data_IF_903001040990
#
_entry.id   IF_903001040990
#
_cell.length_a   1.000
_cell.length_b   1.000
_cell.length_c   1.000
_cell.angle_alpha   90.00
_cell.angle_beta   90.00
_cell.angle_gamma   90.00
#
_symmetry.space_group_name_H-M   'P 1'
#
loop_
_entity.id
_entity.type
_entity.pdbx_description
1 polymer ?
#
# COMPACT_ATOMS: atom_id res chain seq x y z
N UNK A 1 7.05 -3.35 -16.63
CA UNK A 1 6.34 -3.07 -15.05
C UNK A 1 5.91 -4.36 -15.09
N UNK A 2 7.20 -5.44 -14.28
CA UNK A 2 6.39 -6.61 -14.07
C UNK A 2 7.18 -6.71 -12.92
N UNK A 3 7.38 -5.65 -11.72
CA UNK A 3 8.46 -6.09 -10.30
C UNK A 3 7.15 -7.14 -9.70
N UNK A 4 6.29 -7.32 -9.08
CA UNK A 4 5.52 -8.45 -8.62
C UNK A 4 5.57 -9.69 -9.19
N UNK A 5 5.17 -10.05 -10.85
CA UNK A 5 5.54 -10.79 -11.76
C UNK A 5 6.92 -11.83 -10.83
N UNK A 6 8.22 -10.61 -11.47
CA UNK A 6 9.16 -11.11 -11.16
C UNK A 6 10.18 -11.54 -9.49
N UNK A 7 9.33 -10.75 -8.92
CA UNK A 7 9.09 -10.84 -7.58
C UNK A 7 8.80 -12.67 -6.91
N UNK A 8 7.24 -12.81 -7.71
CA UNK A 8 6.78 -14.16 -7.18
C UNK A 8 7.89 -14.68 -7.75
N UNK A 9 8.24 -14.81 -9.45
CA UNK A 9 9.07 -16.09 -9.99
C UNK A 9 10.17 -16.38 -9.08
N UNK A 10 10.49 -15.27 -7.97
CA UNK A 10 12.35 -15.83 -7.18
C UNK A 10 11.64 -16.46 -6.13
N UNK A 11 10.37 -17.02 -5.98
CA UNK A 11 9.30 -18.01 -4.50
C UNK A 11 9.17 -18.94 -5.72
N UNK A 12 9.32 -18.89 -7.19
CA UNK A 12 8.61 -20.36 -7.82
C UNK A 12 7.63 -20.10 -8.66
N UNK A 13 6.68 -18.91 -8.15
CA UNK A 13 5.61 -18.63 -8.16
C UNK A 13 5.18 -18.29 -10.23
N UNK A 14 4.57 -19.27 -10.74
CA UNK A 14 4.41 -18.87 -12.39
C UNK A 14 3.09 -17.45 -12.08
N UNK A 15 3.03 -17.10 -13.38
CA UNK A 15 1.85 -16.05 -13.53
C UNK A 15 0.71 -16.77 -13.42
N UNK A 16 0.46 -17.79 -13.53
CA UNK A 16 -0.54 -18.66 -13.72
C UNK A 16 -1.26 -19.02 -12.48
N UNK A 17 -0.54 -19.36 -11.89
CA UNK A 17 -0.33 -19.34 -9.84
C UNK A 17 -1.34 -18.43 -9.53
N UNK A 18 -0.51 -17.15 -9.79
CA UNK A 18 -1.24 -15.87 -9.13
C UNK A 18 -2.59 -15.48 -9.49
N UNK A 19 -3.04 -15.90 -11.22
CA UNK A 19 -4.40 -15.26 -11.77
C UNK A 19 -5.39 -16.73 -11.20
N UNK A 20 -4.62 -17.77 -11.07
CA UNK A 20 -5.98 -18.44 -10.66
C UNK A 20 -6.28 -18.25 -8.99
N UNK A 21 -5.63 -17.92 -8.14
CA UNK A 21 -5.91 -17.79 -6.91
C UNK A 21 -6.75 -16.56 -6.28
N UNK A 22 -7.57 -17.44 -5.31
CA UNK A 22 -8.69 -16.53 -5.17
C UNK A 22 -8.43 -15.05 -3.98
N UNK A 23 -8.85 -14.23 -4.36
CA UNK A 23 -9.18 -13.09 -3.22
C UNK A 23 -9.21 -13.67 -2.53
N UNK A 24 -8.29 -13.15 -1.10
CA UNK A 24 -8.74 -13.40 0.21
C UNK A 24 -10.04 -12.13 0.48
N UNK A 25 -10.69 -12.31 1.92
CA UNK A 25 -11.78 -11.55 2.30
C UNK A 25 -11.17 -10.20 2.67
N UNK A 26 -9.45 -10.23 3.03
CA UNK A 26 -8.70 -8.82 3.20
C UNK A 26 -8.54 -7.95 1.87
N UNK A 27 -8.20 -8.61 0.92
CA UNK A 27 -7.96 -7.95 -0.62
C UNK A 27 -9.17 -7.53 -1.11
N UNK A 28 -10.57 -8.47 -0.72
CA UNK A 28 -11.70 -7.63 -1.38
C UNK A 28 -12.56 -6.89 -0.52
N UNK A 29 -12.26 -6.55 0.51
CA UNK A 29 -12.84 -5.91 1.72
C UNK A 29 -11.60 -4.41 1.22
N UNK A 30 -10.49 -4.37 1.54
CA UNK A 30 -9.95 -3.30 1.01
C UNK A 30 -10.32 -3.01 -0.55
N UNK A 31 -10.30 -3.58 -1.70
CA UNK A 31 -10.27 -3.25 -3.01
C UNK A 31 -11.59 -2.79 -2.96
N UNK A 32 -12.21 -3.52 -2.83
CA UNK A 32 -13.95 -2.83 -2.42
C UNK A 32 -14.32 -1.48 -1.65
N UNK A 33 -13.48 -1.29 -0.61
CA UNK A 33 -13.58 0.20 -0.25
C UNK A 33 -12.87 0.93 -0.96
N UNK A 34 -12.02 0.64 -1.52
CA UNK A 34 -11.24 1.77 -2.44
C UNK A 34 -12.31 2.06 -3.77
N UNK A 35 -12.98 1.08 -4.31
CA UNK A 35 -13.60 1.57 -5.22
C UNK A 35 -15.12 1.69 -5.28
N UNK A 36 -15.30 1.68 -3.78
CA UNK A 36 -16.70 2.65 -3.18
C UNK A 36 -16.50 4.02 -3.48
N UNK A 37 -15.14 4.19 -2.52
CA UNK A 37 -14.86 5.71 -2.41
C UNK A 37 -15.06 6.36 -4.21
N UNK A 38 -14.57 5.65 -4.71
CA UNK A 38 -14.26 6.11 -5.85
C UNK A 38 -15.43 6.13 -6.95
N UNK A 39 -16.53 5.59 -6.57
CA UNK A 39 -18.07 5.93 -7.15
C UNK A 39 -18.72 6.62 -6.46
N UNK A 40 -18.32 6.82 -5.11
CA UNK A 40 -19.32 7.79 -4.24
C UNK A 40 -18.96 8.75 -3.99
N UNK A 41 -17.41 9.47 -4.07
CA UNK A 41 -16.98 10.89 -3.63
C UNK A 41 -16.00 11.09 -4.93
N UNK A 42 -15.80 12.35 -4.39
CA UNK A 42 -14.65 13.01 -5.35
C UNK A 42 -13.58 12.58 -5.72
N UNK A 43 -12.78 12.80 -6.64
CA UNK A 43 -11.47 12.54 -6.68
C UNK A 43 -10.14 12.98 -6.05
N UNK A 44 -10.70 14.07 -5.06
CA UNK A 44 -9.70 14.20 -3.98
C UNK A 44 -9.74 12.87 -2.70
N UNK A 45 -11.07 12.54 -2.27
CA UNK A 45 -11.73 11.50 -1.32
C UNK A 45 -10.89 9.92 -2.01
N UNK A 46 -10.67 9.98 -3.44
CA UNK A 46 -10.24 9.18 -3.72
C UNK A 46 -8.22 8.98 -4.11
N UNK A 47 -8.17 10.12 -3.83
CA UNK A 47 -6.92 10.21 -3.80
C UNK A 47 -5.99 9.84 -2.47
N UNK A 48 -7.19 10.37 -1.35
CA UNK A 48 -6.71 10.30 -0.17
C UNK A 48 -6.62 8.70 0.65
N UNK A 49 -8.04 7.46 -0.18
CA UNK A 49 -7.81 6.42 0.03
C UNK A 49 -6.96 5.37 -0.14
N UNK A 50 -6.37 5.72 -1.37
CA UNK A 50 -4.69 5.56 -2.02
C UNK A 50 -3.72 5.94 -1.56
N UNK A 51 -3.95 6.64 -0.85
CA UNK A 51 -2.89 7.11 -0.10
C UNK A 51 -2.18 6.73 0.87
N UNK A 52 -2.31 6.15 2.03
CA UNK A 52 -2.10 5.17 2.80
C UNK A 52 -0.93 3.81 2.21
N UNK A 53 -1.52 3.56 1.41
CA UNK A 53 -0.63 2.11 0.56
C UNK A 53 0.71 2.94 -0.34
N UNK A 54 0.62 4.15 -0.76
CA UNK A 54 1.42 4.54 -1.42
C UNK A 54 2.68 5.24 -0.50
N UNK A 55 1.78 5.22 0.59
CA UNK A 55 2.46 6.31 1.74
C UNK A 55 3.64 5.54 2.84
N UNK A 56 2.66 4.54 3.41
CA UNK A 56 3.04 3.41 4.32
C UNK A 56 4.09 2.55 3.97
N UNK A 57 3.93 1.98 2.53
CA UNK A 57 4.67 1.14 1.93
C UNK A 57 6.23 1.51 1.71
N UNK A 58 6.85 3.03 1.47
CA UNK A 58 7.80 3.85 1.32
C UNK A 58 8.28 3.60 3.02
N UNK A 59 7.02 4.39 3.89
CA UNK A 59 7.28 4.49 5.22
C UNK A 59 7.87 3.63 5.95
N UNK A 60 7.62 2.53 5.68
CA UNK A 60 7.80 1.28 6.50
C UNK A 60 9.05 0.55 6.12
N UNK A 61 9.21 0.75 4.62
CA UNK A 61 10.86 -0.25 3.86
C UNK A 61 11.77 1.30 3.70
N UNK A 62 11.43 2.42 4.42
CA UNK A 62 12.55 3.29 4.72
C UNK A 62 12.99 3.39 6.10
N UNK A 63 11.97 3.08 7.24
CA UNK A 63 11.95 2.72 8.51
C UNK A 63 13.32 0.69 8.41
N UNK A 64 12.91 -0.02 8.01
CA UNK A 64 13.65 -1.37 7.55
C UNK A 64 14.65 -0.96 7.18
N UNK A 65 14.80 -0.51 6.19
CA UNK A 65 16.06 -0.30 5.43
C UNK A 65 17.19 0.59 6.25
N UNK A 66 16.77 1.56 7.30
CA UNK A 66 17.41 2.33 7.81
C UNK A 66 18.25 1.55 9.03
N UNK A 67 17.34 0.63 9.34
CA UNK A 67 17.56 0.01 10.73
C UNK A 67 18.66 -0.89 10.95
N UNK A 68 19.33 -0.98 12.02
CA UNK A 68 20.49 -1.38 11.83
C UNK A 68 20.52 -3.07 12.44
N UNK A 69 19.63 -3.28 12.74
CA UNK A 69 18.87 -4.61 13.41
C UNK A 69 18.25 -5.51 12.08
N UNK A 70 18.03 -5.07 11.34
CA UNK A 70 17.61 -5.66 10.04
C UNK A 70 18.00 -6.73 9.77
N UNK A 71 17.83 -7.47 9.77
CA UNK A 71 18.33 -8.33 8.66
C UNK A 71 18.78 -8.56 6.93
N UNK A 72 19.66 -8.35 6.49
CA UNK A 72 20.20 -8.14 5.17
C UNK A 72 20.96 -9.04 4.36
N UNK A 73 21.60 -9.76 5.51
CA UNK A 73 22.09 -11.37 4.24
C UNK A 73 21.42 -12.16 4.55
N UNK A 74 21.31 -13.38 3.56
CA UNK A 74 20.18 -14.06 3.91
C UNK A 74 19.23 -14.18 3.79
N UNK A 75 18.48 -12.98 3.65
CA UNK A 75 17.27 -12.71 3.67
C UNK A 75 16.52 -12.38 2.45
N UNK A 76 15.42 -13.65 2.45
CA UNK A 76 14.75 -13.57 1.39
C UNK A 76 13.87 -12.44 0.77
N UNK A 77 13.46 -11.75 1.76
CA UNK A 77 12.50 -10.61 1.42
C UNK A 77 13.13 -9.32 1.52
N UNK A 78 14.61 -9.47 1.26
CA UNK A 78 15.22 -7.88 1.26
C UNK A 78 15.03 -7.35 -0.23
N UNK A 79 14.72 -8.23 -0.97
CA UNK A 79 14.65 -7.44 -2.55
C UNK A 79 13.10 -6.50 -2.39
N UNK A 80 12.09 -6.85 -1.05
CA UNK A 80 11.04 -6.08 -1.23
C UNK A 80 11.28 -4.76 -0.58
N UNK A 81 12.21 -4.50 0.62
CA UNK A 81 12.44 -3.59 1.39
C UNK A 81 13.37 -2.72 0.39
N UNK A 82 14.03 -3.45 -1.16
CA UNK A 82 14.79 -2.83 -2.16
C UNK A 82 14.05 -1.76 -2.76
N UNK A 83 12.77 -2.75 -3.44
CA UNK A 83 12.04 -1.94 -3.98
C UNK A 83 11.42 -0.91 -3.79
N UNK A 84 10.88 -0.82 -2.42
CA UNK A 84 10.39 0.37 -1.89
C UNK A 84 11.17 1.45 -1.77
N UNK A 85 12.43 0.99 -1.26
CA UNK A 85 13.27 2.61 -1.03
C UNK A 85 13.97 2.64 -2.40
N UNK A 86 13.57 2.06 -3.27
CA UNK A 86 14.04 2.71 -5.15
C UNK A 86 13.51 4.29 -4.94
N UNK A 87 14.64 4.71 -5.84
CA UNK A 87 14.36 6.04 -6.18
C UNK A 87 13.04 6.42 -6.99
N UNK A 88 12.72 5.46 -8.05
CA UNK A 88 11.58 5.38 -8.77
C UNK A 88 9.99 5.45 -7.43
N UNK A 89 9.91 4.61 -6.79
CA UNK A 89 9.47 4.28 -5.62
C UNK A 89 9.09 5.16 -4.83
N UNK A 90 10.25 5.99 -4.61
CA UNK A 90 10.37 7.13 -3.53
C UNK A 90 9.94 8.44 -3.90
N UNK A 91 10.15 9.31 -5.04
CA UNK A 91 9.80 10.05 -5.99
C UNK A 91 8.19 9.69 -6.31
N UNK A 92 7.46 8.61 -6.30
CA UNK A 92 6.11 8.56 -6.38
C UNK A 92 5.46 8.94 -4.95
N UNK A 93 6.47 8.36 -3.96
CA UNK A 93 5.94 8.93 -2.70
C UNK A 93 5.80 9.99 -2.41
N UNK A 94 6.59 11.00 -2.51
CA UNK A 94 7.32 12.27 -2.89
C UNK A 94 6.22 13.70 -3.57
N UNK A 95 5.76 12.62 -4.56
CA UNK A 95 4.88 13.55 -5.66
C UNK A 95 3.04 13.20 -5.09
N UNK A 96 2.96 12.29 -4.32
CA UNK A 96 1.53 11.97 -3.62
C UNK A 96 1.60 12.71 -2.60
N UNK A 97 2.69 12.94 -1.91
CA UNK A 97 2.12 14.03 -0.39
C UNK A 97 2.16 15.39 -1.52
N UNK A 98 2.78 15.87 -2.09
CA UNK A 98 2.98 16.94 -2.36
C UNK A 98 1.60 17.40 -3.35
N UNK A 99 0.77 16.41 -3.99
CA UNK A 99 -0.09 16.63 -4.72
C UNK A 99 -1.23 16.92 -3.63
N UNK A 100 -1.47 16.13 -2.57
CA UNK A 100 -2.42 15.71 -1.66
C UNK A 100 -2.11 17.09 -0.56
N UNK A 101 -1.08 17.48 0.09
CA UNK A 101 -0.82 19.31 0.89
C UNK A 101 -1.45 19.90 -0.03
N UNK A 102 -0.91 19.94 -1.18
CA UNK A 102 -1.30 21.21 -1.92
C UNK A 102 -3.10 21.67 -1.78
N UNK A 103 -3.50 20.14 -2.01
CA UNK A 103 -5.21 20.43 -2.46
C UNK A 103 -5.82 20.42 -1.06
N UNK A 104 -5.21 19.96 -0.24
CA UNK A 104 -5.55 20.10 1.33
C UNK A 104 -5.94 21.42 2.00
N UNK A 105 -5.02 22.63 1.21
CA UNK A 105 -5.07 23.96 1.65
C UNK A 105 -6.68 24.79 1.30
N UNK A 106 -7.05 24.31 0.36
CA UNK A 106 -8.54 24.82 -0.10
C UNK A 106 -9.95 23.72 0.38
N UNK A 107 -9.59 22.99 1.32
CA UNK A 107 -10.32 22.18 1.34
C UNK A 107 -11.14 22.78 2.67
N UNK A 108 -12.47 22.53 3.15
CA UNK A 108 -13.03 22.93 4.56
C UNK A 108 -12.98 21.95 5.34
N UNK A 109 -12.90 22.88 6.88
CA UNK A 109 -12.71 21.99 7.87
C UNK A 109 -13.51 20.74 7.75
N UNK A 110 -14.77 20.85 7.48
CA UNK A 110 -15.74 19.81 7.45
C UNK A 110 -15.62 19.07 6.39
N UNK A 111 -15.21 19.15 5.54
CA UNK A 111 -14.89 18.13 4.34
C UNK A 111 -13.00 17.48 4.75
N UNK A 112 -12.60 18.12 5.53
CA UNK A 112 -11.28 17.59 6.26
C UNK A 112 -11.61 16.16 6.99
N UNK A 113 -12.79 16.82 7.67
CA UNK A 113 -12.97 15.74 8.73
C UNK A 113 -13.49 14.19 7.79
N UNK A 114 -14.21 13.97 6.66
CA UNK A 114 -14.40 13.44 6.70
C UNK A 114 -13.53 12.78 5.52
N UNK A 115 -12.45 13.39 4.93
CA UNK A 115 -11.29 12.93 4.63
C UNK A 115 -10.08 12.13 5.22
N UNK A 116 -10.19 12.57 6.34
CA UNK A 116 -9.56 11.94 8.03
C UNK A 116 -10.31 10.61 7.82
N UNK A 117 -11.43 10.65 8.09
CA UNK A 117 -12.21 9.27 7.98
C UNK A 117 -11.74 8.36 7.22
N UNK A 118 -11.73 8.87 5.51
CA UNK A 118 -11.48 8.01 5.03
C UNK A 118 -9.81 7.54 4.73
N UNK A 119 -8.99 8.67 4.94
CA UNK A 119 -7.66 7.93 5.43
C UNK A 119 -7.75 7.06 6.52
N UNK A 120 -8.29 7.15 7.49
CA UNK A 120 -8.35 6.00 8.91
C UNK A 120 -8.57 4.62 8.38
N UNK A 121 -9.96 4.89 7.91
CA UNK A 121 -10.70 3.57 6.98
C UNK A 121 -9.72 3.27 6.45
N UNK A 122 -8.79 3.35 5.39
CA UNK A 122 -7.88 2.84 4.31
C UNK A 122 -7.21 2.14 4.86
N UNK A 123 -6.54 2.63 5.98
CA UNK A 123 -5.36 2.48 6.61
C UNK A 123 -5.39 1.28 7.84
N UNK A 124 -6.98 1.27 8.38
CA UNK A 124 -7.17 -0.20 8.97
C UNK A 124 -7.36 -1.29 8.16
N UNK A 125 -7.75 -0.99 6.87
CA UNK A 125 -7.75 -1.94 6.10
C UNK A 125 -6.52 -2.39 5.75
N UNK A 126 -5.36 -1.76 5.37
CA UNK A 126 -4.27 -2.21 5.01
C UNK A 126 -3.47 -3.08 6.03
N UNK A 127 -3.82 -2.54 7.28
CA UNK A 127 -3.40 -3.24 8.51
C UNK A 127 -4.12 -4.67 8.04
N UNK A 128 -5.01 -4.54 8.35
CA UNK A 128 -5.50 -6.36 8.26
C UNK A 128 -5.22 -6.63 6.42
N UNK A 129 -4.45 -6.17 5.62
CA UNK A 129 -3.91 -6.74 4.60
C UNK A 129 -2.70 -7.40 5.41
N UNK A 130 -2.19 -6.77 6.18
CA UNK A 130 -0.63 -7.17 6.53
C UNK A 130 -1.03 -8.28 7.61
N UNK A 131 -1.97 -8.41 8.50
CA UNK A 131 -2.46 -9.26 9.21
C UNK A 131 -2.61 -11.02 8.50
N UNK A 132 -3.23 -10.27 7.31
CA UNK A 132 -3.58 -11.67 6.22
C UNK A 132 -2.66 -12.15 6.32
N UNK A 133 -1.42 -11.54 5.49
CA UNK A 133 -0.08 -12.11 5.33
C UNK A 133 0.57 -12.64 6.77
N UNK A 134 0.41 -12.39 7.71
CA UNK A 134 1.39 -12.78 8.61
C UNK A 134 0.70 -13.97 9.37
N UNK A 135 -0.73 -14.32 9.28
CA UNK A 135 -1.49 -15.74 9.66
C UNK A 135 -1.86 -16.39 8.50
N UNK A 136 -1.85 -16.68 7.59
CA UNK A 136 -1.60 -17.46 6.15
C UNK A 136 -1.61 -19.10 6.45
N UNK A 137 -0.55 -18.62 7.20
CA UNK A 137 -0.41 -20.26 7.47
C UNK A 137 -1.01 -20.61 8.94
N UNK A 138 -1.82 -20.14 8.68
CA UNK A 138 -2.89 -21.09 10.25
C UNK A 138 -4.66 -21.26 9.58
N UNK A 139 -4.36 -21.24 8.29
CA UNK A 139 -5.68 -21.47 7.40
C UNK A 139 -5.52 -23.11 6.57
#
# INVERSE_FOLDING_TARGET
MNLHLDYCASFGLTKQDIESYKESLACVAYSRYILDIGQSEDWLALQVALSPCLIGYGIIAKRLHGDESSARTGNKYWKWIQNYVAADYMKAVETGCELLEKRMRDVSPSRMEELIKIFIRATELEIGFWDMGLTADKL
#
